data_IF_952984277947
#
_entry.id   IF_952984277947
#
_cell.length_a   1.000
_cell.length_b   1.000
_cell.length_c   1.000
_cell.angle_alpha   90.00
_cell.angle_beta   90.00
_cell.angle_gamma   90.00
#
_symmetry.space_group_name_H-M   'P 1'
#
loop_
_entity.id
_entity.type
_entity.pdbx_description
1 polymer ?
#
# COMPACT_ATOMS: atom_id res chain seq x y z
N UNK A 1 5.31 -20.50 16.44
CA UNK A 1 4.15 -21.45 16.47
C UNK A 1 4.90 -22.67 16.63
N UNK A 2 4.49 -24.09 17.14
CA UNK A 2 5.14 -25.30 16.87
C UNK A 2 6.33 -25.45 15.99
N UNK A 3 6.99 -25.98 15.91
CA UNK A 3 8.21 -26.83 14.81
C UNK A 3 7.41 -27.06 13.33
N UNK A 4 6.44 -28.32 13.86
CA UNK A 4 5.99 -29.35 13.43
C UNK A 4 4.99 -28.61 12.66
N UNK A 5 4.16 -27.53 12.74
CA UNK A 5 3.15 -27.42 12.34
C UNK A 5 3.77 -26.44 10.71
N UNK A 6 4.63 -26.32 10.73
CA UNK A 6 5.27 -25.41 9.65
C UNK A 6 5.37 -26.28 8.15
N UNK A 7 5.15 -27.37 8.34
CA UNK A 7 5.08 -28.70 7.30
C UNK A 7 3.35 -28.41 6.60
N UNK A 8 2.30 -27.70 7.12
CA UNK A 8 1.11 -27.52 7.11
C UNK A 8 0.63 -26.91 5.71
N UNK A 9 2.03 -25.49 6.10
CA UNK A 9 2.32 -24.16 5.33
C UNK A 9 2.62 -25.00 3.71
N UNK A 10 3.81 -25.82 3.92
CA UNK A 10 4.33 -26.47 2.93
C UNK A 10 3.43 -27.52 2.13
N UNK A 11 2.67 -28.17 3.11
CA UNK A 11 1.33 -29.52 2.20
C UNK A 11 0.71 -28.56 1.14
N UNK A 12 0.48 -27.16 1.51
CA UNK A 12 -0.56 -26.32 1.24
C UNK A 12 -0.50 -25.64 0.23
N UNK A 13 1.09 -25.39 -0.30
CA UNK A 13 1.71 -24.61 -1.60
C UNK A 13 0.59 -24.63 -2.81
N UNK A 14 0.39 -25.69 -3.16
CA UNK A 14 -0.38 -26.00 -4.21
C UNK A 14 -2.21 -25.98 -4.53
N UNK A 15 -2.52 -25.32 -2.97
CA UNK A 15 -3.99 -25.26 -2.75
C UNK A 15 -3.75 -23.57 -2.94
N UNK A 16 -2.89 -22.93 -2.22
CA UNK A 16 -2.35 -21.61 -2.25
C UNK A 16 -2.42 -21.16 -4.16
N UNK A 17 -1.32 -21.68 -4.14
CA UNK A 17 -1.40 -21.32 -6.33
C UNK A 17 -2.79 -21.46 -6.39
N UNK A 18 -3.66 -22.59 -6.74
CA UNK A 18 -4.87 -22.92 -7.35
C UNK A 18 -6.03 -21.97 -6.44
N UNK A 19 -5.59 -21.48 -5.27
CA UNK A 19 -6.91 -20.39 -4.57
C UNK A 19 -6.64 -19.67 -4.41
N UNK A 20 -5.68 -18.94 -3.43
CA UNK A 20 -5.13 -17.69 -2.85
C UNK A 20 -4.64 -17.20 -3.92
N UNK A 21 -4.04 -17.57 -5.15
CA UNK A 21 -3.43 -16.72 -5.92
C UNK A 21 -4.01 -16.17 -6.93
N UNK A 22 -5.59 -16.49 -7.03
CA UNK A 22 -6.20 -16.53 -8.14
C UNK A 22 -7.19 -14.78 -7.94
N UNK A 23 -6.88 -14.73 -6.61
CA UNK A 23 -7.29 -13.29 -6.35
C UNK A 23 -6.64 -12.01 -6.70
N UNK A 24 -5.73 -12.52 -6.63
CA UNK A 24 -4.28 -11.18 -7.25
C UNK A 24 -4.91 -11.10 -8.64
N UNK A 25 -4.95 -9.69 -8.82
CA UNK A 25 -4.98 -8.72 -10.16
C UNK A 25 -3.61 -8.78 -11.24
N UNK A 26 -4.13 -9.32 -12.29
CA UNK A 26 -2.97 -9.29 -13.28
C UNK A 26 -2.29 -7.69 -13.43
N UNK A 27 -1.01 -7.56 -13.25
CA UNK A 27 -0.91 -6.07 -13.17
C UNK A 27 -1.27 -5.50 -14.41
N UNK A 28 -1.81 -5.95 -15.28
CA UNK A 28 -2.01 -4.89 -16.59
C UNK A 28 -3.32 -4.90 -16.56
N UNK A 29 -4.20 -5.39 -15.80
CA UNK A 29 -5.71 -5.19 -15.31
C UNK A 29 -5.57 -4.67 -14.10
N UNK A 30 -4.92 -4.16 -13.30
CA UNK A 30 -4.66 -3.30 -12.44
C UNK A 30 -4.96 -1.60 -12.65
N UNK A 31 -5.89 -0.46 -11.68
CA UNK A 31 -5.69 0.56 -11.92
C UNK A 31 -4.55 0.78 -11.18
N UNK A 32 -3.85 1.96 -11.82
CA UNK A 32 -2.79 2.57 -11.37
C UNK A 32 -3.19 4.19 -11.08
N UNK A 33 -2.10 4.90 -9.90
CA UNK A 33 -2.53 6.26 -9.30
C UNK A 33 -2.79 7.20 -10.48
N UNK A 34 -2.35 6.86 -11.19
CA UNK A 34 -2.39 7.96 -12.34
C UNK A 34 -3.69 8.04 -12.49
N UNK A 35 -4.40 6.85 -12.86
CA UNK A 35 -5.73 7.20 -13.50
C UNK A 35 -7.02 7.78 -12.46
N UNK A 36 -6.65 8.15 -11.34
CA UNK A 36 -7.08 9.23 -10.70
C UNK A 36 -6.57 10.34 -10.27
N UNK A 37 -5.51 11.01 -10.60
CA UNK A 37 -5.01 11.94 -10.63
C UNK A 37 -4.95 12.72 -12.32
N UNK A 38 -4.66 14.06 -11.79
CA UNK A 38 -4.34 15.21 -13.23
C UNK A 38 -3.28 14.56 -13.87
N UNK A 39 -3.12 15.07 -15.07
CA UNK A 39 -2.29 14.11 -16.22
C UNK A 39 -1.31 15.18 -16.18
N UNK A 40 -0.68 14.86 -15.78
CA UNK A 40 1.16 16.02 -15.74
C UNK A 40 1.65 16.05 -17.30
N UNK A 41 0.80 15.20 -18.11
CA UNK A 41 1.81 15.38 -19.94
C UNK A 41 0.27 15.90 -20.26
N UNK A 42 -0.81 16.28 -19.47
CA UNK A 42 -2.00 16.84 -20.74
C UNK A 42 -1.95 18.65 -20.43
N UNK A 43 -2.16 19.19 -21.69
CA UNK A 43 -2.12 20.72 -21.58
C UNK A 43 -3.00 21.24 -21.12
N UNK A 44 -4.17 20.62 -20.41
CA UNK A 44 -5.18 20.56 -19.02
C UNK A 44 -4.47 20.58 -17.71
N UNK A 45 -3.26 19.71 -17.37
CA UNK A 45 -2.91 19.80 -15.86
C UNK A 45 -3.05 21.07 -15.03
N UNK A 46 -3.01 22.49 -15.38
CA UNK A 46 -2.95 23.13 -14.58
C UNK A 46 -4.96 23.32 -14.24
N UNK A 47 -5.36 23.12 -15.03
CA UNK A 47 -7.11 23.38 -14.82
C UNK A 47 -7.46 22.14 -13.76
N UNK A 48 -6.91 20.43 -14.27
CA UNK A 48 -7.34 19.45 -13.52
C UNK A 48 -6.74 19.85 -11.83
N UNK A 49 -5.44 20.32 -11.49
CA UNK A 49 -5.15 21.09 -10.26
C UNK A 49 -5.66 21.75 -9.49
N UNK A 50 -6.29 22.95 -10.45
CA UNK A 50 -7.74 23.68 -10.04
C UNK A 50 -8.71 23.34 -9.42
N UNK A 51 -9.10 22.23 -10.41
CA UNK A 51 -10.52 21.73 -9.86
C UNK A 51 -10.87 21.17 -9.07
N UNK A 52 -9.60 20.20 -8.84
CA UNK A 52 -8.96 19.10 -7.46
C UNK A 52 -9.46 19.83 -6.19
N UNK A 53 -8.13 21.24 -6.50
CA UNK A 53 -8.22 22.27 -4.95
C UNK A 53 -9.00 22.74 -4.86
N UNK A 54 -9.97 23.41 -5.69
CA UNK A 54 -11.66 23.85 -5.38
C UNK A 54 -12.17 23.12 -4.94
N UNK A 55 -12.56 21.88 -5.37
CA UNK A 55 -13.43 20.37 -4.28
C UNK A 55 -12.61 20.36 -3.12
N UNK A 56 -11.28 20.19 -3.09
CA UNK A 56 -11.16 19.99 -1.51
C UNK A 56 -11.06 21.11 -0.48
N UNK A 57 -11.67 22.84 -1.14
CA UNK A 57 -11.82 23.40 -0.08
C UNK A 57 -13.23 23.20 0.75
N UNK A 58 -14.04 22.63 -0.03
CA UNK A 58 -15.69 22.17 0.72
C UNK A 58 -15.47 20.80 1.32
N UNK A 59 -14.42 20.11 1.21
CA UNK A 59 -13.79 19.15 2.37
C UNK A 59 -13.57 19.79 3.59
N UNK A 60 -14.10 19.36 4.93
CA UNK A 60 -14.03 19.26 6.46
C UNK A 60 -12.95 19.17 6.68
N UNK A 61 -12.09 19.78 7.55
CA UNK A 61 -10.91 19.43 7.98
C UNK A 61 -10.83 18.32 9.11
N UNK A 62 -12.21 17.92 9.87
CA UNK A 62 -12.52 16.44 10.53
C UNK A 62 -11.81 15.15 9.29
N UNK A 63 -12.75 15.33 8.20
CA UNK A 63 -12.34 14.78 7.01
C UNK A 63 -10.81 13.99 6.95
N UNK A 64 -9.92 15.55 6.46
CA UNK A 64 -8.71 15.59 6.37
C UNK A 64 -8.02 15.08 7.31
N UNK A 65 -8.26 15.25 8.55
CA UNK A 65 -7.59 14.42 9.95
C UNK A 65 -7.63 12.89 9.60
N UNK A 66 -8.71 11.96 9.03
CA UNK A 66 -8.65 10.89 8.71
C UNK A 66 -8.05 10.39 8.45
N UNK A 67 -8.60 11.07 6.98
CA UNK A 67 -7.66 10.89 5.28
C UNK A 67 -6.39 10.64 5.74
N UNK A 68 -5.23 11.67 6.23
CA UNK A 68 -4.22 12.02 6.65
C UNK A 68 -3.58 10.37 7.50
N UNK A 69 -4.72 10.47 8.50
CA UNK A 69 -4.30 8.97 9.41
C UNK A 69 -3.92 7.59 8.45
N UNK A 70 -5.07 7.45 7.60
CA UNK A 70 -5.31 6.38 6.63
C UNK A 70 -4.21 6.85 5.86
N UNK A 71 -3.93 7.61 4.72
CA UNK A 71 -2.60 7.69 3.79
C UNK A 71 -1.43 7.45 4.95
N UNK A 72 -0.95 7.61 6.16
CA UNK A 72 -0.07 7.83 7.13
C UNK A 72 0.52 6.11 7.45
N UNK A 73 -0.78 5.66 6.99
CA UNK A 73 -1.02 3.90 7.39
C UNK A 73 -0.13 3.31 6.44
N UNK A 74 -1.07 3.59 5.45
CA UNK A 74 -0.74 3.18 4.02
C UNK A 74 0.58 3.12 3.52
N UNK A 75 1.39 4.13 3.94
CA UNK A 75 2.51 4.02 4.12
C UNK A 75 3.76 3.93 4.87
N UNK A 76 3.43 3.00 5.44
CA UNK A 76 4.09 2.15 6.48
C UNK A 76 4.00 0.87 5.99
N UNK A 77 4.07 0.59 4.66
CA UNK A 77 3.75 -0.56 4.08
C UNK A 77 5.00 -1.77 3.87
N UNK A 78 6.33 -1.07 4.24
CA UNK A 78 7.54 -2.15 4.43
C UNK A 78 7.44 -2.30 6.13
N UNK A 79 6.62 -2.30 6.73
CA UNK A 79 6.47 -2.77 8.25
C UNK A 79 5.44 -3.88 8.04
N UNK A 80 4.45 -4.17 6.95
CA UNK A 80 3.42 -5.03 6.74
C UNK A 80 3.70 -5.73 6.18
N UNK A 81 5.03 -5.60 5.57
CA UNK A 81 5.35 -7.04 4.40
C UNK A 81 6.58 -7.50 5.27
N UNK A 82 7.26 -7.14 6.14
CA UNK A 82 8.19 -7.75 7.32
C UNK A 82 7.41 -7.97 8.25
N UNK A 83 6.38 -7.96 8.57
CA UNK A 83 5.29 -8.73 9.86
C UNK A 83 4.90 -9.63 9.19
N UNK A 84 4.52 -10.08 7.23
CA UNK A 84 4.19 -11.07 6.84
C UNK A 84 5.39 -12.22 6.72
N UNK A 85 6.53 -11.68 6.97
CA UNK A 85 7.61 -12.15 6.26
C UNK A 85 8.50 -12.82 7.42
N UNK A 86 8.04 -12.25 8.65
CA UNK A 86 8.04 -13.11 10.00
C UNK A 86 7.31 -14.26 10.71
N UNK A 87 6.60 -14.25 10.01
CA UNK A 87 5.67 -15.94 9.83
C UNK A 87 6.41 -17.23 9.80
N UNK A 88 6.34 -18.03 10.09
CA UNK A 88 6.92 -19.18 10.32
C UNK A 88 6.11 -20.00 8.88
N UNK A 89 7.10 -20.28 7.94
CA UNK A 89 6.08 -21.41 7.28
C UNK A 89 5.86 -20.49 5.90
N UNK A 90 5.34 -19.15 6.21
CA UNK A 90 4.91 -18.83 4.86
C UNK A 90 5.86 -17.43 4.13
N UNK A 91 6.87 -17.20 5.23
CA UNK A 91 8.00 -15.89 4.77
C UNK A 91 9.02 -15.84 3.61
N UNK A 92 9.31 -15.02 2.78
CA UNK A 92 9.71 -14.82 2.11
C UNK A 92 11.62 -15.76 1.99
N UNK A 93 12.14 -16.47 2.01
CA UNK A 93 13.56 -16.65 2.04
C UNK A 93 14.83 -15.71 1.43
N UNK A 94 14.38 -15.37 0.61
CA UNK A 94 15.43 -15.38 -0.39
C UNK A 94 15.04 -13.39 -0.61
N UNK A 95 13.83 -13.31 -0.58
CA UNK A 95 13.63 -11.59 -0.99
C UNK A 95 12.72 -12.09 -2.69
N UNK A 96 12.76 -13.49 -3.61
CA UNK A 96 12.45 -13.75 -4.21
C UNK A 96 11.89 -15.28 -4.48
N UNK A 97 11.91 -16.19 -3.47
CA UNK A 97 11.08 -17.32 -3.28
C UNK A 97 10.44 -17.75 -4.57
N UNK A 98 10.09 -19.15 -4.98
CA UNK A 98 9.17 -19.17 -5.97
C UNK A 98 7.95 -19.99 -5.32
N UNK A 99 7.74 -20.09 -3.79
CA UNK A 99 6.69 -20.37 -2.77
C UNK A 99 5.77 -19.31 -3.42
N UNK A 100 4.36 -20.37 -3.37
CA UNK A 100 3.29 -19.92 -3.04
C UNK A 100 2.73 -18.56 -2.86
N UNK A 101 3.32 -18.83 -1.49
CA UNK A 101 3.49 -17.88 -0.39
C UNK A 101 4.18 -16.75 -0.43
N UNK A 102 5.17 -16.58 -0.79
CA UNK A 102 6.08 -15.75 -1.05
C UNK A 102 5.62 -15.15 -1.96
N UNK A 103 5.39 -15.13 -3.13
CA UNK A 103 4.69 -14.52 -4.74
C UNK A 103 3.52 -13.69 -3.91
N UNK A 104 2.10 -14.78 -3.21
CA UNK A 104 1.20 -13.46 -2.50
C UNK A 104 2.27 -12.80 -1.61
N UNK A 105 2.89 -12.85 -1.01
CA UNK A 105 3.45 -11.41 0.03
C UNK A 105 3.96 -10.65 -1.03
N UNK A 106 4.81 -10.87 -2.01
CA UNK A 106 5.29 -9.88 -3.02
C UNK A 106 4.35 -8.84 -3.70
N UNK A 107 3.05 -10.22 -4.39
CA UNK A 107 2.18 -9.37 -4.97
C UNK A 107 1.47 -8.33 -4.53
N UNK A 108 1.09 -8.74 -3.20
CA UNK A 108 0.28 -8.10 -2.51
C UNK A 108 0.79 -6.80 -1.95
N UNK A 109 1.81 -6.84 -1.33
CA UNK A 109 2.63 -5.45 -1.39
C UNK A 109 2.72 -4.45 -2.48
N UNK A 110 3.11 -5.10 -3.70
CA UNK A 110 2.91 -4.21 -5.22
C UNK A 110 1.76 -3.98 -5.45
N UNK A 111 0.59 -4.69 -4.52
CA UNK A 111 -1.21 -4.02 -4.77
C UNK A 111 -1.31 -2.59 -3.95
N UNK A 112 -0.93 -2.97 -2.59
CA UNK A 112 -0.65 -2.17 -1.70
C UNK A 112 -0.25 -0.81 -1.76
N UNK A 113 0.94 -1.00 -2.90
CA UNK A 113 2.02 0.37 -2.47
C UNK A 113 1.36 1.38 -3.42
N UNK A 114 0.31 1.04 -4.21
CA UNK A 114 -0.71 2.14 -5.06
C UNK A 114 -2.04 3.16 -3.87
N UNK A 115 -1.70 2.28 -3.08
CA UNK A 115 -2.73 2.89 -2.08
C UNK A 115 -2.15 4.11 -1.63
N UNK A 116 -1.05 4.17 -1.34
CA UNK A 116 0.03 5.28 -0.12
C UNK A 116 -0.02 6.09 -1.66
N UNK A 117 0.41 5.52 -2.74
CA UNK A 117 1.03 6.85 -3.90
C UNK A 117 -0.52 7.72 -4.02
N UNK A 118 -1.32 6.95 -4.16
CA UNK A 118 -2.44 7.87 -4.53
C UNK A 118 -2.85 8.52 -4.03
N UNK A 119 -3.21 8.37 -1.94
CA UNK A 119 -3.40 9.23 -1.08
C UNK A 119 -2.35 10.11 -1.04
N UNK A 120 -0.77 9.87 -0.94
CA UNK A 120 0.43 10.67 -0.60
C UNK A 120 0.05 11.85 -2.08
N UNK A 121 -0.12 12.03 -3.02
CA UNK A 121 -0.32 12.69 -4.30
C UNK A 121 -1.59 13.60 -4.19
N UNK A 122 -2.80 12.63 -3.68
CA UNK A 122 -3.93 13.72 -3.64
C UNK A 122 -3.86 14.40 -2.67
N UNK A 123 -3.51 14.07 -1.62
CA UNK A 123 -3.02 15.42 -0.35
C UNK A 123 -2.29 16.22 -0.45
N UNK A 124 -1.09 16.09 -1.36
CA UNK A 124 -0.30 17.20 -1.88
C UNK A 124 -0.95 18.01 -2.90
N UNK A 125 -1.60 17.62 -3.51
CA UNK A 125 -2.26 18.61 -4.61
C UNK A 125 -3.23 19.20 -4.14
N UNK A 126 -4.03 18.68 -2.77
CA UNK A 126 -4.94 19.34 -2.07
C UNK A 126 -4.70 20.89 -2.14
N UNK A 127 -3.46 20.65 -0.84
CA UNK A 127 -2.73 22.05 -0.36
C UNK A 127 -3.77 22.16 0.66
N UNK A 128 -4.53 21.46 1.05
CA UNK A 128 -4.99 21.24 2.54
C UNK A 128 -4.48 20.97 3.67
N UNK A 129 -3.51 20.21 3.63
CA UNK A 129 -2.36 19.53 4.77
C UNK A 129 -1.06 20.07 4.42
N UNK A 130 -0.90 19.94 5.83
CA UNK A 130 1.17 20.02 5.88
C UNK A 130 1.83 18.98 4.88
N UNK A 131 2.36 18.50 4.18
CA UNK A 131 3.04 18.02 4.23
C UNK A 131 4.20 17.34 4.86
N UNK A 132 5.13 18.12 5.27
CA UNK A 132 6.21 18.06 6.13
C UNK A 132 5.77 17.45 7.36
N UNK A 133 5.04 17.48 8.16
CA UNK A 133 4.55 17.12 8.99
C UNK A 133 4.11 15.61 9.27
N UNK A 134 3.50 15.41 8.01
CA UNK A 134 2.72 13.94 7.60
C UNK A 134 3.96 13.38 6.97
N UNK A 135 4.61 13.79 6.25
CA UNK A 135 6.45 12.90 6.17
C UNK A 135 7.09 12.54 7.41
N UNK A 136 7.53 13.49 8.19
CA UNK A 136 8.04 13.00 9.19
C UNK A 136 7.27 12.22 10.08
N UNK A 137 6.13 11.99 10.29
CA UNK A 137 4.93 11.51 10.89
C UNK A 137 5.29 9.65 10.56
N UNK A 138 5.05 9.58 9.08
CA UNK A 138 5.43 8.36 8.50
C UNK A 138 7.02 7.71 8.95
N UNK A 139 7.77 8.92 8.79
CA UNK A 139 9.07 8.70 9.02
C UNK A 139 9.41 8.26 10.60
N UNK A 140 8.26 8.71 11.66
CA UNK A 140 8.75 8.08 12.74
C UNK A 140 8.20 7.01 13.25
N UNK A 141 6.94 7.00 12.45
CA UNK A 141 5.99 5.21 12.34
C UNK A 141 6.68 4.29 11.82
N UNK A 142 7.40 4.40 10.64
CA UNK A 142 8.32 3.60 10.08
C UNK A 142 9.51 2.87 11.07
N UNK A 143 10.38 3.94 11.46
CA UNK A 143 10.93 3.68 12.51
C UNK A 143 11.11 3.02 13.57
N UNK A 144 9.01 3.26 13.82
CA UNK A 144 8.76 2.60 15.28
C UNK A 144 8.68 1.25 15.08
N UNK A 145 8.16 0.98 13.96
CA UNK A 145 7.83 -0.38 13.61
C UNK A 145 6.29 -0.35 14.56
N UNK A 146 5.76 -1.68 14.33
CA UNK A 146 4.47 -2.38 14.99
C UNK A 146 4.77 -3.44 15.48
N UNK A 147 3.77 -3.83 16.43
CA UNK A 147 4.53 -5.16 17.15
C UNK A 147 2.42 -5.59 17.68
N UNK A 148 1.83 -6.53 16.84
CA UNK A 148 0.45 -7.01 16.79
C UNK A 148 0.39 -8.25 17.18
#
# INVERSE_FOLDING_TARGET
MPPQKIEIFKSLEGWAEETLLTHLKPVEKCWQPQDFLPDPSSDGFEEQVKELRERAKELPDDYFVVLVGDMVTEEALPTYQTMLNTLDGVRDETGASPTSWAIWTRAWTAEENRHGDLLNKYLYLSGRVDMRQIEKTIQYLIGSGMSI
#
